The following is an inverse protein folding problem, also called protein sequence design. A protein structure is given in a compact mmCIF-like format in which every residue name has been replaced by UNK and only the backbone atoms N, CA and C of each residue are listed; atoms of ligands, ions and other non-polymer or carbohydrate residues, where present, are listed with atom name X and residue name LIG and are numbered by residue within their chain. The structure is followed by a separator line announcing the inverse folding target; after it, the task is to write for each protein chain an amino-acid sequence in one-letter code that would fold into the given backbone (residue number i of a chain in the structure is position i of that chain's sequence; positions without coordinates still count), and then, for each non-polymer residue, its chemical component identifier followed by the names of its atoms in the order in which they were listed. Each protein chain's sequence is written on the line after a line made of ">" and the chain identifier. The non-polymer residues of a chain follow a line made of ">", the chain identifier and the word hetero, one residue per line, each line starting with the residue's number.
data_IF_734460787131
#
_entry.id   IF_734460787131
#
_cell.length_a   1.000
_cell.length_b   1.000
_cell.length_c   1.000
_cell.angle_alpha   90.00
_cell.angle_beta   90.00
_cell.angle_gamma   90.00
#
_symmetry.space_group_name_H-M   'P 1'
#
loop_
_entity.id
_entity.type
_entity.pdbx_description
1 polymer ?
#
# COMPACT_ATOMS: atom_id res chain seq x y z
N UNK A 1 -15.54 0.22 -18.90
CA UNK A 1 -15.98 1.38 -17.64
C UNK A 1 -15.17 1.40 -16.74
N UNK A 2 -13.68 1.90 -16.71
CA UNK A 2 -13.09 2.72 -15.52
C UNK A 2 -13.38 2.99 -14.54
N UNK A 3 -13.64 2.47 -13.43
CA UNK A 3 -13.85 2.85 -12.04
C UNK A 3 -12.72 3.95 -12.02
N UNK A 4 -12.92 4.89 -11.60
CA UNK A 4 -11.79 6.29 -11.39
C UNK A 4 -10.78 6.03 -10.16
N UNK A 5 -9.58 6.49 -10.69
CA UNK A 5 -8.54 6.41 -9.54
C UNK A 5 -9.48 6.19 -8.01
N UNK A 6 -10.27 7.96 -8.21
CA UNK A 6 -10.70 8.58 -7.03
C UNK A 6 -11.89 7.65 -6.37
N UNK A 7 -12.37 6.79 -7.10
CA UNK A 7 -13.54 5.75 -6.31
C UNK A 7 -12.16 4.52 -5.82
N UNK A 8 -11.78 4.23 -6.74
CA UNK A 8 -10.91 2.91 -6.44
C UNK A 8 -10.11 3.37 -5.15
N UNK A 9 -9.97 5.02 -4.32
CA UNK A 9 -9.08 4.97 -3.52
C UNK A 9 -10.18 5.08 -2.19
N UNK A 10 -11.24 5.13 -2.49
CA UNK A 10 -12.41 4.89 -1.54
C UNK A 10 -12.71 4.19 -0.99
N UNK A 11 -12.01 2.52 -1.58
CA UNK A 11 -12.70 1.17 -1.12
C UNK A 11 -10.84 0.62 -0.71
N UNK A 12 -9.95 1.70 -0.43
CA UNK A 12 -8.44 0.97 0.20
C UNK A 12 -8.65 0.49 1.58
N UNK A 13 -8.65 -0.55 1.73
CA UNK A 13 -9.16 -1.26 3.20
C UNK A 13 -8.02 -2.46 3.53
N UNK A 14 -7.81 -3.06 4.26
CA UNK A 14 -6.84 -3.94 5.16
C UNK A 14 -6.55 -5.37 4.07
N UNK A 15 -7.61 -5.46 3.88
CA UNK A 15 -7.62 -6.95 2.40
C UNK A 15 -7.27 -6.56 1.15
N UNK A 16 -7.64 -5.01 0.64
CA UNK A 16 -7.93 -5.05 -0.36
C UNK A 16 -6.36 -4.12 -1.07
N UNK A 17 -5.66 -3.75 0.00
CA UNK A 17 -4.60 -2.43 -0.16
C UNK A 17 -3.39 -2.92 -0.48
N UNK A 18 -3.01 -4.45 -0.46
CA UNK A 18 -1.89 -5.10 -0.63
C UNK A 18 -2.35 -5.42 -2.68
N UNK A 19 -3.57 -5.87 -2.92
CA UNK A 19 -3.60 -5.91 -4.36
C UNK A 19 -3.71 -4.70 -4.95
N UNK A 20 -4.55 -3.58 -4.43
CA UNK A 20 -4.26 -2.41 -4.89
C UNK A 20 -3.28 -1.52 -5.08
N UNK A 21 -2.24 -1.89 -3.85
CA UNK A 21 -0.98 -1.16 -4.02
C UNK A 21 0.09 -1.87 -5.38
N UNK A 22 0.07 -2.86 -5.82
CA UNK A 22 0.55 -3.79 -6.85
C UNK A 22 -0.01 -3.76 -8.49
N UNK A 23 -1.30 -3.41 -8.13
CA UNK A 23 -1.96 -2.66 -9.36
C UNK A 23 -1.72 -1.47 -10.05
N UNK A 24 -1.19 -0.08 -8.77
CA UNK A 24 -0.97 1.16 -9.19
C UNK A 24 0.43 0.67 -9.34
N UNK A 25 1.07 -0.44 -8.64
CA UNK A 25 2.88 -0.29 -9.59
C UNK A 25 3.15 -0.54 -10.45
N UNK A 26 2.05 -1.78 -11.27
CA UNK A 26 2.42 -2.64 -12.37
C UNK A 26 1.33 -1.52 -13.66
N UNK A 27 0.74 -0.30 -13.24
CA UNK A 27 -0.06 0.28 -14.33
C UNK A 27 0.74 1.89 -13.90
N UNK A 28 1.69 2.10 -13.07
CA UNK A 28 2.63 3.12 -12.61
C UNK A 28 1.37 4.40 -12.33
N UNK A 29 0.55 3.78 -11.65
CA UNK A 29 -0.68 4.95 -11.34
C UNK A 29 -0.02 5.32 -9.89
N UNK A 30 0.09 6.59 -9.97
CA UNK A 30 0.61 7.50 -8.86
C UNK A 30 -0.29 7.71 -7.69
N UNK A 31 -1.36 8.23 -8.05
CA UNK A 31 -2.40 8.36 -7.34
C UNK A 31 -3.26 7.10 -6.72
N UNK A 32 -3.21 6.23 -7.04
CA UNK A 32 -3.11 5.01 -6.55
C UNK A 32 -2.37 4.49 -5.13
N UNK A 33 -0.92 4.88 -5.94
CA UNK A 33 0.03 4.27 -5.09
C UNK A 33 0.46 5.25 -3.99
N UNK A 34 0.12 6.19 -3.94
CA UNK A 34 0.12 7.41 -2.75
C UNK A 34 -1.18 7.32 -1.63
N UNK A 35 -2.36 6.84 -2.14
CA UNK A 35 -3.66 6.59 -1.60
C UNK A 35 -3.10 5.41 -0.85
N UNK A 36 -2.69 4.50 -0.70
CA UNK A 36 -2.41 2.89 -0.60
C UNK A 36 -1.18 3.18 0.10
N UNK A 37 -0.15 4.03 -0.06
CA UNK A 37 1.03 4.01 0.81
C UNK A 37 0.63 4.84 2.13
N UNK A 38 -0.49 5.72 2.05
CA UNK A 38 -0.88 6.91 3.13
C UNK A 38 -1.60 5.91 3.68
N UNK A 39 -2.32 4.98 3.33
CA UNK A 39 -3.09 4.19 4.19
C UNK A 39 -2.39 3.12 5.07
N UNK A 40 -1.31 2.57 4.59
CA UNK A 40 -0.37 2.05 5.88
C UNK A 40 0.49 2.72 6.05
N UNK A 41 0.50 4.34 5.98
CA UNK A 41 1.08 4.61 6.92
C UNK A 41 1.09 4.85 8.59
N UNK A 42 -0.62 5.03 8.51
CA UNK A 42 -0.40 4.38 10.13
C UNK A 42 -0.42 2.99 10.53
N UNK A 43 0.33 2.80 11.86
CA UNK A 43 0.89 1.25 11.94
C UNK A 43 -0.09 0.24 12.58
N UNK A 44 -1.34 1.04 12.83
CA UNK A 44 -2.34 -0.06 12.99
C UNK A 44 -3.08 -0.69 11.60
N UNK A 45 -3.04 -0.02 10.53
CA UNK A 45 -3.31 -0.17 9.17
C UNK A 45 -2.28 -0.90 8.73
N UNK A 46 -1.06 -0.94 9.20
CA UNK A 46 -0.27 -1.95 8.39
C UNK A 46 0.10 -3.26 9.04
N UNK A 47 -0.19 -3.11 10.02
CA UNK A 47 -0.07 -4.40 10.71
C UNK A 47 -1.21 -5.43 10.51
N UNK A 48 -2.39 -4.55 10.63
CA UNK A 48 -3.54 -5.40 10.04
C UNK A 48 -3.25 -5.99 8.51
N UNK A 49 -2.79 -5.00 8.48
CA UNK A 49 -2.32 -5.74 6.24
C UNK A 49 -1.69 -6.50 6.48
N UNK A 50 -0.16 -6.83 7.29
CA UNK A 50 0.85 -7.87 7.06
C UNK A 50 -0.06 -8.65 8.02
N UNK A 51 -0.81 -8.87 8.65
CA UNK A 51 -1.77 -9.93 9.08
C UNK A 51 -2.69 -10.86 7.86
N UNK A 52 -2.47 -10.32 7.22
CA UNK A 52 -3.78 -11.01 5.94
C UNK A 52 -2.85 -11.67 4.54
N UNK A 53 -2.55 -12.68 4.08
CA UNK A 53 -2.53 -13.73 3.02
C UNK A 53 -2.02 -12.28 1.88
N UNK A 54 -2.69 -11.85 1.55
CA UNK A 54 -2.68 -11.07 0.46
C UNK A 54 -1.44 -9.99 0.52
N UNK A 55 -1.45 -9.42 1.58
CA UNK A 55 0.54 -8.78 1.61
C UNK A 55 1.49 -9.43 1.76
N UNK A 56 1.47 -10.59 2.02
CA UNK A 56 3.08 -11.81 2.31
C UNK A 56 2.81 -12.07 0.42
N UNK A 57 2.17 -12.40 0.01
CA UNK A 57 2.01 -12.90 -2.11
C UNK A 57 2.57 -11.37 -2.10
N UNK A 58 2.47 -9.98 -1.42
CA UNK A 58 3.13 -8.69 -1.85
C UNK A 58 4.61 -8.83 -1.20
N UNK A 59 4.87 -8.80 -0.52
CA UNK A 59 6.18 -9.21 0.27
C UNK A 59 7.59 -10.25 -0.79
N UNK A 60 6.68 -11.38 -1.51
CA UNK A 60 7.83 -12.19 -2.24
C UNK A 60 8.21 -11.42 -3.21
N UNK A 61 7.14 -10.53 -3.81
CA UNK A 61 7.74 -10.09 -5.33
C UNK A 61 8.71 -8.40 -4.66
N UNK A 62 9.11 -8.42 -5.49
CA UNK A 62 10.25 -7.32 -5.48
C UNK A 62 9.12 -5.79 -6.07
N UNK A 63 8.70 -5.18 -4.86
CA UNK A 63 7.68 -4.12 -5.50
C UNK A 63 8.60 -2.51 -4.62
N UNK A 64 9.20 -1.76 -5.48
CA UNK A 64 9.31 -0.76 -5.09
C UNK A 64 8.55 0.06 -4.17
N UNK A 65 7.29 0.01 -4.32
CA UNK A 65 6.08 0.60 -3.30
C UNK A 65 6.55 0.06 -1.91
N UNK A 66 6.71 -1.14 -1.70
CA UNK A 66 7.19 -1.72 -0.49
C UNK A 66 8.47 -0.78 0.16
N UNK A 67 9.29 -1.07 -0.83
CA UNK A 67 10.69 -0.52 -0.28
C UNK A 67 10.54 1.05 0.73
N UNK A 68 10.04 1.82 -0.60
CA UNK A 68 9.13 2.76 0.18
C UNK A 68 8.50 3.34 0.70
N UNK A 69 7.92 2.27 1.32
CA UNK A 69 6.86 2.44 2.53
C UNK A 69 7.58 2.09 3.98
N UNK A 70 8.34 0.91 3.92
CA UNK A 70 9.40 0.45 4.78
C UNK A 70 10.68 2.08 5.32
N UNK A 71 10.81 2.65 4.38
CA UNK A 71 11.84 3.55 4.49
C UNK A 71 10.76 4.96 5.16
N UNK A 72 9.87 4.51 4.48
CA UNK A 72 8.76 6.09 5.75
C UNK A 72 8.64 5.74 6.52
N UNK A 73 8.47 4.34 7.35
CA UNK A 73 8.47 3.63 8.52
C UNK A 73 9.78 4.07 9.22
N UNK A 74 10.75 3.57 8.68
CA UNK A 74 11.93 3.69 9.31
C UNK A 74 12.62 4.65 9.57
N UNK A 75 12.18 5.90 8.68
CA UNK A 75 12.46 7.49 9.01
C UNK A 75 11.36 8.20 10.01
N UNK A 76 9.99 8.12 10.20
CA UNK A 76 9.14 8.45 11.37
C UNK A 76 9.64 7.72 12.53
N UNK A 77 10.27 6.37 12.44
CA UNK A 77 10.81 5.36 14.08
C UNK A 77 11.55 6.41 14.83
N UNK A 78 12.68 6.91 13.51
CA UNK A 78 14.18 7.64 14.03
C UNK A 78 13.26 9.35 14.57
N UNK A 79 12.15 9.76 14.09
CA UNK A 79 12.02 11.41 14.41
C UNK A 79 11.23 11.44 15.45
N UNK A 80 10.45 10.19 16.42
CA UNK A 80 9.74 9.77 16.93
C UNK A 80 10.54 9.67 18.54
#
# INVERSE_FOLDING_TARGET
>A
KLICEEELCGHIGVQSVAAMLALAEQNSCRVLKEACTGFLSEPGNLKAAMATGDFEQLKTGCHPALMELLMKQYIAAIEA
#
